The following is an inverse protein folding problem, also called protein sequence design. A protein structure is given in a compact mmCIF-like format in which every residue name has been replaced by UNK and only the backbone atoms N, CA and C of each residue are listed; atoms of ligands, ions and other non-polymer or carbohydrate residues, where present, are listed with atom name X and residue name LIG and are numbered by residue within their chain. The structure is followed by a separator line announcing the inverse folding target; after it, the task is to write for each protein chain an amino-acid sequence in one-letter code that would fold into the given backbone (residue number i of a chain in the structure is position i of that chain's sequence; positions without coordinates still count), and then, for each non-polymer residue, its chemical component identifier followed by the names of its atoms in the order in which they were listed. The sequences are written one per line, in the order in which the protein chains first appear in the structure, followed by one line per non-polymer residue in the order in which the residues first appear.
data_IF_370563242454
#
_entry.id   IF_370563242454
#
_cell.length_a   1.000
_cell.length_b   1.000
_cell.length_c   1.000
_cell.angle_alpha   90.00
_cell.angle_beta   90.00
_cell.angle_gamma   90.00
#
_symmetry.space_group_name_H-M   'P 1'
#
loop_
_entity.id
_entity.type
_entity.pdbx_description
1 polymer ?
#
# COMPACT_ATOMS: atom_id res chain seq x y z
N UNK A 1 -11.28 2.45 -38.40
CA UNK A 1 -11.45 3.50 -37.32
C UNK A 1 -11.84 3.61 -35.93
N UNK A 2 -10.82 3.63 -35.05
CA UNK A 2 -10.73 3.60 -33.71
C UNK A 2 -11.23 4.55 -33.05
N UNK A 3 -12.27 4.98 -32.90
CA UNK A 3 -12.97 6.17 -31.33
C UNK A 3 -12.27 6.23 -30.18
N UNK A 4 -11.20 7.23 -30.04
CA UNK A 4 -11.13 7.28 -28.71
C UNK A 4 -12.38 7.39 -27.57
N UNK A 5 -12.20 6.11 -27.37
CA UNK A 5 -12.79 5.63 -25.82
C UNK A 5 -12.61 7.16 -24.57
N UNK A 6 -13.93 7.63 -24.11
CA UNK A 6 -13.76 8.87 -23.49
C UNK A 6 -13.40 8.06 -21.63
N UNK A 7 -12.04 8.83 -20.61
CA UNK A 7 -11.24 8.26 -20.20
C UNK A 7 -12.56 7.58 -18.69
N UNK A 8 -13.88 7.91 -19.20
CA UNK A 8 -15.21 7.71 -17.71
C UNK A 8 -15.14 6.25 -18.57
N UNK A 9 -15.48 6.16 -19.75
CA UNK A 9 -16.13 5.05 -20.30
C UNK A 9 -14.66 4.12 -20.39
N UNK A 10 -13.34 4.07 -20.28
CA UNK A 10 -12.91 3.33 -19.81
C UNK A 10 -12.49 3.17 -18.51
N UNK A 11 -12.71 3.72 -17.50
CA UNK A 11 -12.75 3.53 -16.38
C UNK A 11 -13.87 2.63 -15.71
N UNK A 12 -14.84 2.88 -16.39
CA UNK A 12 -16.04 2.10 -16.11
C UNK A 12 -16.07 0.45 -16.46
N UNK A 13 -15.73 0.64 -17.77
CA UNK A 13 -15.57 -1.13 -18.63
C UNK A 13 -14.13 -1.62 -17.38
N UNK A 14 -13.12 -0.96 -17.15
CA UNK A 14 -12.07 -1.49 -16.32
C UNK A 14 -12.51 -1.95 -15.41
N UNK A 15 -13.32 -1.24 -14.57
CA UNK A 15 -13.86 -1.72 -13.26
C UNK A 15 -14.61 -2.79 -12.98
N UNK A 16 -16.34 -2.49 -13.83
CA UNK A 16 -16.88 -4.39 -14.57
C UNK A 16 -16.02 -5.14 -14.46
N UNK A 17 -14.75 -5.30 -15.76
CA UNK A 17 -13.66 -6.16 -15.85
C UNK A 17 -13.31 -6.85 -14.13
N UNK A 18 -12.60 -6.18 -13.57
CA UNK A 18 -11.98 -6.40 -12.13
C UNK A 18 -13.30 -7.01 -11.51
N UNK A 19 -14.18 -6.01 -10.89
CA UNK A 19 -15.56 -6.82 -10.09
C UNK A 19 -15.38 -8.57 -10.68
N UNK A 20 -15.30 -8.83 -12.15
CA UNK A 20 -16.12 -9.94 -12.76
C UNK A 20 -15.02 -10.88 -11.93
N UNK A 21 -13.65 -10.60 -12.36
CA UNK A 21 -12.58 -11.13 -11.94
C UNK A 21 -12.23 -11.86 -10.11
N UNK A 22 -12.66 -10.72 -9.32
CA UNK A 22 -12.82 -10.48 -8.08
C UNK A 22 -13.97 -11.35 -7.59
N UNK A 23 -14.79 -12.14 -8.48
CA UNK A 23 -15.85 -12.52 -7.89
C UNK A 23 -15.29 -14.70 -8.14
N UNK A 24 -14.73 -14.52 -8.69
CA UNK A 24 -14.09 -16.25 -9.24
C UNK A 24 -12.44 -16.24 -8.95
N UNK A 25 -12.29 -15.25 -8.32
CA UNK A 25 -10.50 -15.62 -7.61
C UNK A 25 -10.41 -16.78 -6.21
N UNK A 26 -10.26 -17.40 -6.82
CA UNK A 26 -9.76 -18.80 -5.84
C UNK A 26 -8.72 -19.41 -5.78
N UNK A 27 -7.57 -19.37 -6.53
CA UNK A 27 -6.40 -19.89 -7.47
C UNK A 27 -5.15 -19.30 -6.86
N UNK A 28 -5.20 -18.18 -5.99
CA UNK A 28 -3.93 -17.22 -5.35
C UNK A 28 -4.44 -16.59 -3.64
N UNK A 29 -3.36 -17.26 -2.84
CA UNK A 29 -3.42 -16.69 -1.34
C UNK A 29 -3.35 -15.35 -1.28
N UNK A 30 -4.40 -14.03 -1.73
CA UNK A 30 -4.41 -12.78 -1.80
C UNK A 30 -5.61 -12.31 -1.32
N UNK A 31 -5.95 -11.46 -0.42
CA UNK A 31 -7.09 -10.92 0.29
C UNK A 31 -7.16 -9.53 -0.67
N UNK A 32 -8.57 -10.14 -1.54
CA UNK A 32 -9.37 -9.15 -2.64
C UNK A 32 -10.58 -8.09 -1.82
N UNK A 33 -10.75 -8.72 -0.25
CA UNK A 33 -11.69 -7.99 0.10
C UNK A 33 -10.56 -6.47 1.26
N UNK A 34 -11.11 -5.48 0.99
CA UNK A 34 -10.44 -4.17 1.89
C UNK A 34 -11.59 -3.28 1.85
N UNK A 35 -12.16 -3.18 3.14
CA UNK A 35 -13.15 -2.75 3.69
C UNK A 35 -12.98 -0.79 4.00
N UNK A 36 -11.23 -0.77 4.22
CA UNK A 36 -11.28 0.74 4.57
C UNK A 36 -10.30 1.50 3.56
N UNK A 37 -10.42 0.90 2.68
CA UNK A 37 -9.76 2.31 1.32
C UNK A 37 -10.18 3.12 1.08
N UNK A 38 -11.54 3.79 1.62
CA UNK A 38 -12.24 5.00 1.59
C UNK A 38 -11.34 5.98 2.51
N UNK A 39 -11.05 5.60 3.68
CA UNK A 39 -10.20 5.94 4.72
C UNK A 39 -8.77 6.80 4.20
N UNK A 40 -8.21 5.89 3.03
CA UNK A 40 -7.03 6.10 3.42
C UNK A 40 -6.69 6.92 1.37
N UNK A 41 -7.66 6.70 0.49
CA UNK A 41 -8.30 7.61 -0.31
C UNK A 41 -7.82 8.90 -0.36
N UNK A 42 -7.97 9.96 0.66
CA UNK A 42 -7.14 10.79 0.65
C UNK A 42 -5.45 11.46 0.73
N UNK A 43 -5.37 9.84 1.23
CA UNK A 43 -3.21 9.89 1.06
C UNK A 43 -3.02 10.03 -0.31
N UNK A 44 -4.00 9.43 -1.49
CA UNK A 44 -3.51 9.83 -2.80
C UNK A 44 -3.41 10.88 -3.44
N UNK A 45 -3.49 12.40 -2.44
CA UNK A 45 -3.30 12.84 -3.44
C UNK A 45 -1.76 13.75 -3.09
N UNK A 46 -1.49 12.87 -2.47
CA UNK A 46 -0.07 13.48 -1.97
C UNK A 46 1.22 12.43 -2.69
N UNK A 47 2.14 13.17 -2.86
CA UNK A 47 3.24 12.29 -3.32
C UNK A 47 4.70 11.76 -2.02
N UNK A 48 4.33 11.16 -1.18
CA UNK A 48 4.51 10.47 -0.19
C UNK A 48 6.17 9.31 -0.48
N UNK A 49 6.98 9.71 -0.35
CA UNK A 49 8.34 8.89 -0.18
C UNK A 49 8.78 8.23 1.18
N UNK A 50 9.05 7.19 1.37
CA UNK A 50 9.66 7.11 2.49
C UNK A 50 11.05 6.41 2.52
N UNK A 51 12.09 7.32 1.69
CA UNK A 51 13.20 6.80 1.40
C UNK A 51 13.97 6.74 2.46
N UNK A 52 15.25 5.93 2.90
CA UNK A 52 15.92 5.62 3.34
C UNK A 52 15.25 4.77 5.25
N UNK A 53 15.60 5.13 5.82
CA UNK A 53 15.60 3.83 7.25
C UNK A 53 14.46 4.80 8.05
N UNK A 54 13.49 3.90 8.74
CA UNK A 54 12.14 4.32 8.93
C UNK A 54 12.42 5.44 10.51
N UNK A 55 13.24 4.44 11.11
CA UNK A 55 13.44 5.10 12.37
C UNK A 55 14.25 6.61 12.56
N UNK A 56 15.41 6.73 11.73
CA UNK A 56 16.22 7.59 11.18
C UNK A 56 15.29 9.39 10.51
N UNK A 57 15.79 10.16 11.36
CA UNK A 57 15.00 11.63 10.45
C UNK A 57 15.88 11.88 8.96
N UNK A 58 15.00 11.88 7.79
CA UNK A 58 15.37 12.09 6.95
C UNK A 58 15.20 13.61 6.46
N UNK A 59 15.56 14.19 5.64
CA UNK A 59 15.47 15.85 5.07
C UNK A 59 14.85 15.86 3.79
N UNK A 60 13.87 14.63 3.86
CA UNK A 60 12.08 14.84 2.55
C UNK A 60 11.72 14.85 3.66
N UNK A 61 10.49 16.15 2.93
CA UNK A 61 9.51 16.56 3.76
C UNK A 61 8.20 15.66 3.80
N UNK A 62 8.20 14.96 2.73
CA UNK A 62 6.88 14.28 2.14
C UNK A 62 6.76 12.67 2.24
N UNK A 63 6.85 12.25 3.30
CA UNK A 63 6.91 10.96 4.08
C UNK A 63 5.53 10.27 4.66
N UNK A 64 5.65 8.93 4.52
CA UNK A 64 4.31 8.36 5.71
C UNK A 64 5.42 7.59 6.59
N UNK A 65 6.78 7.86 6.96
CA UNK A 65 6.89 7.09 8.33
C UNK A 65 6.70 7.04 9.26
N UNK A 66 6.33 8.14 9.65
CA UNK A 66 5.38 7.47 11.08
C UNK A 66 4.01 6.49 11.05
N UNK A 67 3.50 6.74 10.07
CA UNK A 67 2.50 5.59 9.59
C UNK A 67 3.51 4.05 9.70
N UNK A 68 4.50 4.17 8.66
CA UNK A 68 5.71 2.80 8.66
C UNK A 68 5.92 2.31 10.35
N UNK A 69 6.38 3.25 11.05
CA UNK A 69 6.80 2.93 12.34
C UNK A 69 5.61 2.57 13.20
N UNK A 70 4.43 2.81 12.92
CA UNK A 70 2.80 2.37 13.60
C UNK A 70 2.59 1.05 13.31
N UNK A 71 2.80 0.93 12.03
CA UNK A 71 2.22 -0.23 11.70
C UNK A 71 3.94 -1.50 12.28
N UNK A 72 4.89 -1.14 11.85
CA UNK A 72 5.47 -1.78 12.42
C UNK A 72 5.56 -1.92 14.60
N UNK A 73 5.48 -1.27 14.92
CA UNK A 73 4.93 -1.63 16.11
C UNK A 73 3.55 -2.36 16.42
N UNK A 74 2.84 -2.49 15.87
CA UNK A 74 1.66 -3.47 15.44
C UNK A 74 1.92 -4.77 15.05
N UNK A 75 2.87 -4.86 14.31
CA UNK A 75 3.09 -6.23 13.72
C UNK A 75 4.48 -6.69 15.22
N UNK A 76 5.24 -5.98 15.96
CA UNK A 76 6.01 -6.48 17.17
C UNK A 76 5.13 -7.05 18.21
N UNK A 77 3.98 -6.40 18.27
CA UNK A 77 3.28 -6.50 19.60
C UNK A 77 2.23 -7.97 19.03
N UNK A 78 2.47 -8.13 18.07
CA UNK A 78 1.60 -9.18 17.62
C UNK A 78 2.45 -10.60 17.32
N UNK A 79 3.76 -10.32 17.12
CA UNK A 79 4.88 -11.56 16.92
C UNK A 79 5.20 -11.45 18.28
N UNK A 80 5.09 -10.72 19.04
CA UNK A 80 6.02 -10.39 20.66
C UNK A 80 7.72 -10.36 20.49
N UNK A 81 7.70 -9.19 19.36
CA UNK A 81 9.11 -9.35 19.30
C UNK A 81 10.01 -7.60 19.64
N UNK A 82 11.06 -7.39 19.93
CA UNK A 82 10.94 -6.28 20.45
C UNK A 82 12.07 -5.54 19.02
N UNK A 83 11.26 -4.33 18.66
CA UNK A 83 12.22 -3.21 17.73
C UNK A 83 12.96 -2.44 18.72
N UNK A 84 13.78 -3.29 18.96
CA UNK A 84 15.08 -2.27 19.64
C UNK A 84 15.35 -1.44 18.48
N UNK A 85 16.01 -0.57 18.82
CA UNK A 85 17.04 0.39 17.75
C UNK A 85 18.51 -0.57 17.11
N UNK A 86 18.68 -2.15 17.26
CA UNK A 86 20.11 -2.37 17.12
C UNK A 86 20.05 -3.92 16.94
N UNK A 87 18.40 -4.51 16.60
CA UNK A 87 18.43 -6.22 16.38
C UNK A 87 17.20 -6.52 15.97
N UNK A 88 16.03 -5.38 15.21
CA UNK A 88 15.20 -6.34 14.42
C UNK A 88 14.73 -4.69 13.61
N UNK A 89 15.12 -4.85 11.97
CA UNK A 89 15.27 -4.03 10.69
C UNK A 89 13.93 -4.48 10.03
N UNK A 90 12.99 -3.57 10.80
CA UNK A 90 11.73 -3.93 9.96
C UNK A 90 11.43 -2.72 8.67
N UNK A 91 11.56 -2.95 7.75
CA UNK A 91 10.89 -2.59 6.64
C UNK A 91 9.48 -3.04 6.23
N UNK A 92 8.78 -1.56 5.58
CA UNK A 92 7.82 -2.14 4.88
C UNK A 92 7.95 -2.16 2.95
N UNK A 93 8.04 -3.47 2.40
CA UNK A 93 8.44 -3.53 1.00
C UNK A 93 7.45 -2.98 -0.09
N UNK A 94 8.06 -2.15 -0.53
CA UNK A 94 7.15 -1.84 -1.67
C UNK A 94 7.81 -2.86 -3.08
N UNK A 95 6.82 -3.14 -3.84
CA UNK A 95 6.79 -4.19 -5.35
C UNK A 95 8.09 -3.68 -6.07
N UNK A 96 9.13 -2.73 -5.49
CA UNK A 96 10.70 -2.67 -6.10
C UNK A 96 11.76 -3.46 -5.55
N UNK A 97 11.05 -4.65 -5.82
CA UNK A 97 11.97 -6.14 -4.93
C UNK A 97 11.92 -7.36 -6.13
N UNK A 98 12.38 -6.67 -7.69
CA UNK A 98 12.59 -7.92 -8.74
C UNK A 98 13.77 -6.95 -9.36
#
# INVERSE_FOLDING_TARGET
MMVPLNLDTILVNYMNRLTQQVNYHLGYPVNICYDHYASLAPLLQFHLNNYGDPVLQNNVSFHSKYFQVAVLDWFSQLWDIEILSSGCFGLVFTTLGY
#
